data_IF_315577071860
#
_entry.id   IF_315577071860
#
_cell.length_a   1.000
_cell.length_b   1.000
_cell.length_c   1.000
_cell.angle_alpha   90.00
_cell.angle_beta   90.00
_cell.angle_gamma   90.00
#
_symmetry.space_group_name_H-M   'P 1'
#
loop_
_entity.id
_entity.type
_entity.pdbx_description
1 polymer ?
#
# COMPACT_ATOMS: atom_id res chain seq x y z
N UNK A 1 5.26 17.68 -20.72
CA UNK A 1 5.79 17.25 -19.33
C UNK A 1 4.90 17.08 -18.76
N UNK A 2 3.53 17.96 -18.67
CA UNK A 2 2.33 16.97 -17.67
C UNK A 2 1.74 15.68 -17.88
N UNK A 3 1.88 15.50 -19.50
CA UNK A 3 1.31 14.03 -19.67
C UNK A 3 2.10 12.53 -19.12
N UNK A 4 3.66 13.00 -19.27
CA UNK A 4 4.81 11.88 -18.64
C UNK A 4 4.54 11.96 -17.46
N UNK A 5 4.75 13.11 -16.22
CA UNK A 5 4.15 12.74 -15.03
C UNK A 5 2.66 12.34 -14.72
N UNK A 6 1.84 12.45 -15.70
CA UNK A 6 0.58 12.00 -15.22
C UNK A 6 0.85 10.40 -15.54
N UNK A 7 0.97 9.81 -17.07
CA UNK A 7 1.61 8.68 -16.97
C UNK A 7 1.95 7.94 -15.88
N UNK A 8 3.63 8.35 -15.25
CA UNK A 8 4.27 7.90 -14.06
C UNK A 8 3.40 7.91 -12.85
N UNK A 9 2.58 8.77 -12.96
CA UNK A 9 1.75 9.04 -10.92
C UNK A 9 0.71 7.67 -11.23
N UNK A 10 0.04 7.72 -12.60
CA UNK A 10 -1.45 6.19 -12.55
C UNK A 10 -0.15 5.05 -12.66
N UNK A 11 1.09 5.09 -13.57
CA UNK A 11 1.79 3.81 -13.25
C UNK A 11 2.15 3.50 -11.94
N UNK A 12 2.59 4.74 -11.29
CA UNK A 12 3.11 4.36 -9.76
C UNK A 12 2.06 3.78 -9.04
N UNK A 13 0.77 3.86 -9.06
CA UNK A 13 -0.71 4.07 -8.18
C UNK A 13 -0.89 2.33 -8.62
N UNK A 14 -0.64 2.26 -9.93
CA UNK A 14 -1.22 0.68 -10.26
C UNK A 14 0.43 -0.23 -9.46
N UNK A 15 1.22 0.01 -9.59
CA UNK A 15 2.56 -0.90 -8.78
C UNK A 15 2.51 -0.50 -7.63
N UNK A 16 1.76 0.57 -6.82
CA UNK A 16 1.44 0.68 -5.14
C UNK A 16 0.23 -0.58 -4.45
N UNK A 17 -0.59 -0.57 -5.63
CA UNK A 17 -2.06 -1.34 -5.53
C UNK A 17 -2.00 -2.73 -5.60
N UNK A 18 -1.54 -3.29 -6.85
CA UNK A 18 -1.60 -4.14 -7.61
C UNK A 18 -0.95 -5.00 -6.61
N UNK A 19 0.17 -5.30 -6.37
CA UNK A 19 0.56 -6.37 -5.42
C UNK A 19 0.15 -6.56 -3.86
N UNK A 20 -0.72 -5.73 -3.52
CA UNK A 20 -1.55 -6.31 -2.78
C UNK A 20 -2.47 -6.91 -2.62
N UNK A 21 -3.16 -7.41 -3.90
CA UNK A 21 -4.14 -8.14 -4.30
C UNK A 21 -3.83 -9.40 -4.52
N UNK A 22 -2.53 -9.82 -4.85
CA UNK A 22 -1.52 -10.91 -5.08
C UNK A 22 -1.11 -11.26 -3.67
N UNK A 23 -0.81 -10.60 -2.86
CA UNK A 23 -0.56 -11.00 -1.36
C UNK A 23 -1.97 -11.81 -0.70
N UNK A 24 -2.60 -11.27 -1.05
CA UNK A 24 -4.26 -11.66 -0.56
C UNK A 24 -3.63 -13.28 -0.81
N UNK A 25 -4.09 -14.13 -2.03
CA UNK A 25 -3.62 -15.34 -2.06
C UNK A 25 -2.31 -15.84 -1.06
N UNK A 26 -1.72 -15.12 -1.69
CA UNK A 26 -0.10 -15.50 -0.75
C UNK A 26 0.30 -15.90 0.61
N UNK A 27 -0.97 -15.15 1.34
CA UNK A 27 -1.02 -15.13 2.94
C UNK A 27 -2.22 -16.66 2.99
N UNK A 28 -2.87 -16.79 2.44
CA UNK A 28 -3.99 -17.64 2.37
C UNK A 28 -2.90 -18.58 2.51
N UNK A 29 -2.18 -19.23 1.41
CA UNK A 29 -1.27 -20.45 0.89
C UNK A 29 -0.32 -20.20 2.31
N UNK A 30 0.04 -19.35 2.93
CA UNK A 30 1.12 -18.95 3.73
C UNK A 30 0.45 -20.02 5.19
N UNK A 31 -1.30 -20.26 5.35
CA UNK A 31 -1.87 -21.09 6.77
C UNK A 31 -1.39 -22.30 6.45
N UNK A 32 -1.00 -22.89 5.65
CA UNK A 32 -0.38 -24.64 4.93
C UNK A 32 0.68 -25.23 4.99
N UNK A 33 1.18 -24.01 4.27
CA UNK A 33 3.18 -24.02 3.76
C UNK A 33 3.75 -24.74 5.04
N UNK A 34 4.53 -25.44 4.49
CA UNK A 34 5.51 -26.38 4.95
C UNK A 34 6.80 -24.93 5.47
N UNK A 35 7.79 -25.36 6.43
CA UNK A 35 8.78 -24.43 6.92
C UNK A 35 9.36 -23.39 5.87
N UNK A 36 10.14 -24.37 5.06
CA UNK A 36 10.66 -24.05 3.69
C UNK A 36 9.91 -23.06 3.11
N UNK A 37 8.77 -23.80 2.76
CA UNK A 37 7.79 -23.19 1.51
C UNK A 37 7.54 -21.68 2.50
N UNK A 38 7.18 -21.39 3.80
CA UNK A 38 6.80 -20.55 4.02
C UNK A 38 7.88 -19.66 4.21
N UNK A 39 8.69 -19.68 4.68
CA UNK A 39 10.14 -18.95 4.29
C UNK A 39 10.55 -17.95 3.35
N UNK A 40 10.06 -19.10 1.89
CA UNK A 40 10.15 -18.57 0.77
C UNK A 40 8.91 -17.34 0.01
N UNK A 41 7.95 -17.78 0.89
CA UNK A 41 6.55 -16.91 0.79
C UNK A 41 6.52 -15.55 1.70
N UNK A 42 7.37 -15.58 2.87
CA UNK A 42 7.80 -14.71 3.65
C UNK A 42 8.86 -13.51 3.05
N UNK A 43 9.72 -14.09 2.08
CA UNK A 43 10.56 -13.14 1.57
C UNK A 43 9.53 -12.47 0.29
N UNK A 44 9.29 -13.53 -0.48
CA UNK A 44 8.03 -12.55 -1.15
C UNK A 44 7.39 -11.64 -0.99
N UNK A 45 6.58 -11.58 0.25
CA UNK A 45 5.77 -10.87 0.68
C UNK A 45 6.85 -9.41 1.52
N UNK A 46 8.03 -9.61 1.71
CA UNK A 46 8.78 -8.07 2.17
C UNK A 46 9.43 -7.92 0.89
N UNK A 47 9.66 -8.52 -0.62
CA UNK A 47 9.74 -7.81 -1.12
C UNK A 47 8.80 -7.21 -2.01
N UNK A 48 7.38 -7.59 -1.83
CA UNK A 48 6.05 -6.78 -2.61
C UNK A 48 5.89 -5.76 -2.17
N UNK A 49 6.37 -5.78 -0.55
CA UNK A 49 5.77 -4.53 0.87
C UNK A 49 7.12 -3.34 0.37
N UNK A 50 8.29 -3.96 -0.22
CA UNK A 50 9.69 -3.18 -0.49
C UNK A 50 9.07 -2.31 -1.89
N UNK A 51 8.71 -2.93 -3.01
CA UNK A 51 8.15 -2.53 -4.22
C UNK A 51 7.25 -1.65 -3.89
N UNK A 52 6.27 -1.94 -3.30
CA UNK A 52 5.03 -0.91 -2.99
C UNK A 52 5.41 0.53 -2.54
N UNK A 53 6.72 0.14 -1.54
CA UNK A 53 7.21 1.24 -0.62
C UNK A 53 7.84 2.48 -2.33
N UNK A 54 8.64 1.81 -2.61
CA UNK A 54 8.97 2.77 -3.95
C UNK A 54 7.94 3.22 -4.93
N UNK A 55 7.01 2.60 -5.26
CA UNK A 55 6.40 3.02 -6.14
C UNK A 55 5.28 4.10 -5.83
N UNK A 56 5.16 3.77 -3.86
CA UNK A 56 4.63 5.03 -3.06
C UNK A 56 4.50 6.21 -3.49
N UNK A 57 6.49 6.11 -3.10
CA UNK A 57 7.27 7.62 -3.10
C UNK A 57 7.31 8.26 -4.42
N UNK A 58 7.20 7.05 -5.66
CA UNK A 58 6.63 7.94 -6.91
C UNK A 58 5.46 8.57 -6.92
N UNK A 59 4.47 8.11 -6.70
CA UNK A 59 3.45 8.33 -6.93
C UNK A 59 2.96 9.84 -5.61
N UNK A 60 3.32 9.85 -4.16
CA UNK A 60 3.81 10.93 -4.23
C UNK A 60 4.08 11.86 -4.95
N UNK A 61 5.80 11.83 -5.20
CA UNK A 61 6.52 12.86 -5.97
C UNK A 61 5.53 13.61 -7.05
N UNK A 62 4.93 12.02 -7.98
CA UNK A 62 4.68 12.60 -9.14
C UNK A 62 3.19 13.56 -8.74
N UNK A 63 2.44 13.07 -7.84
CA UNK A 63 1.05 13.70 -7.70
C UNK A 63 1.07 15.01 -7.01
N UNK A 64 2.27 15.65 -5.96
CA UNK A 64 3.11 16.74 -6.17
C UNK A 64 3.43 17.61 -7.36
N UNK A 65 3.82 17.10 -7.88
CA UNK A 65 4.07 17.43 -8.92
C UNK A 65 3.06 18.23 -10.28
N UNK A 66 2.01 16.83 -10.32
CA UNK A 66 0.31 17.34 -10.64
C UNK A 66 -0.06 18.25 -10.28
N UNK A 67 -0.21 18.25 -8.78
CA UNK A 67 -0.91 19.56 -7.92
C UNK A 67 -0.02 21.01 -8.26
N UNK A 68 0.87 21.09 -8.43
CA UNK A 68 1.85 22.13 -8.66
C UNK A 68 1.42 22.47 -10.36
N UNK A 69 1.59 21.69 -11.40
CA UNK A 69 1.46 22.15 -12.76
C UNK A 69 -0.23 22.05 -13.09
N UNK A 70 -1.27 21.58 -12.18
CA UNK A 70 -2.46 22.04 -11.90
C UNK A 70 -3.33 23.43 -11.80
N UNK A 71 -4.15 23.85 -12.41
CA UNK A 71 -5.16 24.76 -11.50
C UNK A 71 -5.44 24.59 -10.13
N UNK A 72 -5.59 23.25 -9.40
CA UNK A 72 -6.13 23.03 -8.26
C UNK A 72 -5.61 23.79 -7.15
N UNK A 73 -6.26 24.11 -5.98
CA UNK A 73 -5.50 24.98 -5.10
C UNK A 73 -5.39 23.65 -4.15
N UNK A 74 -4.23 23.79 -3.53
CA UNK A 74 -3.82 22.84 -2.08
C UNK A 74 -4.80 22.26 -0.99
N UNK A 75 -5.51 23.79 -1.53
CA UNK A 75 -6.76 23.37 0.08
C UNK A 75 -7.94 22.81 -0.87
N UNK A 76 -7.93 22.36 -1.94
CA UNK A 76 -9.24 21.66 -2.42
C UNK A 76 -9.36 20.02 -1.51
N UNK A 77 -10.68 19.64 -1.15
CA UNK A 77 -11.27 18.76 -0.18
C UNK A 77 -10.57 17.22 -0.71
N UNK A 78 -10.45 16.94 -1.85
CA UNK A 78 -10.11 15.77 -2.31
C UNK A 78 -8.61 15.78 -2.40
N UNK A 79 -7.73 16.75 -1.86
CA UNK A 79 -6.29 16.67 -2.34
C UNK A 79 -6.18 16.64 -0.88
N UNK A 80 -6.62 17.73 0.45
CA UNK A 80 -6.27 17.38 1.35
C UNK A 80 -6.65 16.02 2.14
N UNK A 81 -8.02 15.72 1.67
CA UNK A 81 -8.35 14.30 2.33
C UNK A 81 -7.08 13.35 1.75
N UNK A 82 -6.98 13.14 0.40
CA UNK A 82 -6.02 12.58 0.34
C UNK A 82 -4.92 12.56 0.73
N UNK A 83 -4.28 13.82 0.90
CA UNK A 83 -2.61 13.49 1.81
C UNK A 83 -2.66 13.15 2.94
N UNK A 84 -4.22 13.34 3.74
CA UNK A 84 -4.30 12.92 5.48
C UNK A 84 -4.14 11.31 5.20
N UNK A 85 -5.30 10.83 4.21
CA UNK A 85 -5.23 9.52 3.93
C UNK A 85 -3.95 8.92 3.54
N UNK A 86 -3.02 9.49 3.08
CA UNK A 86 -2.06 8.84 2.51
C UNK A 86 -0.79 8.99 3.74
N UNK A 87 -0.77 10.38 4.41
CA UNK A 87 0.05 10.09 5.89
C UNK A 87 -0.48 8.86 6.76
N UNK A 88 -1.39 8.77 6.99
CA UNK A 88 -1.97 7.70 7.46
C UNK A 88 -1.58 6.26 6.94
N UNK A 89 -1.96 6.26 5.81
CA UNK A 89 -1.40 4.76 5.52
C UNK A 89 0.24 4.54 5.24
N UNK A 90 0.98 5.48 5.29
CA UNK A 90 2.57 5.06 5.13
C UNK A 90 2.93 4.59 6.52
N UNK A 91 2.12 5.54 7.83
CA UNK A 91 2.08 5.14 8.99
C UNK A 91 1.90 3.26 9.62
N UNK A 92 0.46 3.22 8.71
CA UNK A 92 0.08 1.94 8.96
C UNK A 92 0.43 1.04 8.43
N UNK A 93 1.40 1.35 7.18
CA UNK A 93 2.28 0.38 5.97
C UNK A 93 3.17 -0.24 7.05
N UNK A 94 4.13 0.84 7.69
CA UNK A 94 5.43 0.72 8.42
C UNK A 94 5.25 -0.06 10.01
N UNK A 95 4.04 0.13 10.93
CA UNK A 95 3.40 -0.23 11.78
C UNK A 95 2.68 -1.71 11.85
N UNK A 96 1.87 -1.88 10.73
CA UNK A 96 1.06 -3.27 10.57
C UNK A 96 2.08 -4.46 10.18
N UNK A 97 2.46 -4.18 8.95
CA UNK A 97 3.41 -5.29 8.82
C UNK A 97 4.91 -5.67 8.85
N UNK A 98 5.95 -4.76 9.32
CA UNK A 98 6.96 -4.64 9.65
C UNK A 98 7.06 -5.62 10.88
N UNK A 99 6.32 -5.65 12.34
CA UNK A 99 6.48 -5.89 13.63
C UNK A 99 5.64 -7.34 13.34
N UNK A 100 4.94 -7.54 12.18
CA UNK A 100 4.41 -9.09 12.23
C UNK A 100 5.30 -9.92 11.41
N UNK A 101 5.71 -9.89 10.45
CA UNK A 101 6.75 -9.73 9.82
C UNK A 101 8.07 -10.38 10.09
N UNK A 102 8.46 -9.84 11.31
CA UNK A 102 9.46 -10.24 11.89
C UNK A 102 9.33 -10.97 12.85
N UNK A 103 8.05 -10.99 14.00
CA UNK A 103 7.74 -12.28 14.86
C UNK A 103 7.76 -13.34 14.14
N UNK A 104 7.48 -13.50 12.54
CA UNK A 104 7.77 -15.09 12.23
C UNK A 104 8.93 -15.47 12.10
N UNK A 105 10.42 -14.70 12.62
CA UNK A 105 11.47 -15.21 13.03
C UNK A 105 11.58 -15.56 14.51
N UNK A 106 10.86 -15.87 15.18
CA UNK A 106 10.77 -16.14 16.37
C UNK A 106 10.64 -17.41 16.35
N UNK A 107 11.53 -18.08 17.02
CA UNK A 107 11.59 -19.72 17.31
C UNK A 107 10.21 -20.86 17.87
N UNK A 108 8.99 -19.76 18.56
CA UNK A 108 7.48 -20.06 19.28
C UNK A 108 6.86 -19.09 19.02
N UNK A 109 6.47 -18.60 17.56
CA UNK A 109 5.63 -17.83 16.89
C UNK A 109 4.38 -18.79 16.62
N UNK A 110 3.32 -18.12 17.20
CA UNK A 110 2.04 -18.82 16.52
C UNK A 110 1.42 -18.06 15.48
N UNK A 111 2.04 -19.07 14.41
CA UNK A 111 1.85 -18.61 12.73
C UNK A 111 0.38 -18.42 12.61
N UNK A 112 -0.38 -19.14 12.98
CA UNK A 112 -1.99 -18.99 12.81
C UNK A 112 -2.55 -17.60 12.75
N UNK A 113 -1.83 -17.17 13.79
CA UNK A 113 -2.54 -15.82 14.76
C UNK A 113 -1.29 -14.52 13.83
N UNK A 114 -0.63 -14.71 13.49
CA UNK A 114 0.43 -13.90 12.76
C UNK A 114 -0.18 -14.01 11.54
N UNK A 115 -0.51 -14.91 10.75
CA UNK A 115 -1.06 -15.05 9.46
C UNK A 115 -2.41 -13.99 9.16
N UNK A 116 -3.30 -14.44 10.46
CA UNK A 116 -4.74 -13.83 10.28
C UNK A 116 -4.79 -12.38 10.99
N UNK A 117 -3.26 -11.90 11.56
CA UNK A 117 -3.02 -10.66 11.51
C UNK A 117 -2.50 -9.84 10.61
N UNK A 118 -1.55 -10.72 9.45
CA UNK A 118 -1.19 -10.28 8.42
C UNK A 118 -2.47 -9.82 6.97
N UNK A 119 -3.45 -11.06 6.96
CA UNK A 119 -4.38 -10.21 5.90
C UNK A 119 -5.37 -10.03 6.49
N UNK A 120 -5.92 -9.69 7.87
CA UNK A 120 -6.57 -8.09 8.44
C UNK A 120 -5.96 -6.87 8.12
N UNK A 121 -4.86 -6.87 8.32
CA UNK A 121 -4.09 -5.67 8.01
C UNK A 121 -4.18 -5.11 6.64
N UNK A 122 -3.30 -6.77 5.92
CA UNK A 122 -3.31 -6.29 4.29
C UNK A 122 -4.95 -6.04 3.50
N UNK A 123 -6.29 -6.33 4.17
CA UNK A 123 -7.20 -5.72 3.82
C UNK A 123 -7.62 -4.34 3.91
N UNK A 124 -7.12 -4.43 5.51
CA UNK A 124 -7.28 -2.67 5.82
C UNK A 124 -6.98 -1.97 4.61
N UNK A 125 -5.41 -2.25 4.80
CA UNK A 125 -4.62 -1.17 4.10
C UNK A 125 -5.13 -1.26 2.47
N UNK A 126 -5.72 -2.48 1.87
CA UNK A 126 -6.51 -2.42 0.18
C UNK A 126 -7.63 -1.65 0.39
N UNK A 127 -8.44 -1.52 1.25
CA UNK A 127 -9.15 -0.81 1.73
C UNK A 127 -8.87 0.91 1.63
N UNK A 128 -7.95 1.40 2.28
CA UNK A 128 -7.36 2.74 2.23
C UNK A 128 -6.99 2.93 1.23
N UNK A 129 -5.98 2.23 0.40
CA UNK A 129 -5.70 2.71 -0.78
C UNK A 129 -6.85 2.95 -2.38
N UNK A 130 -8.07 1.69 -2.16
CA UNK A 130 -9.20 2.13 -3.00
C UNK A 130 -9.80 3.48 -2.30
N UNK A 131 -10.01 3.78 -1.08
CA UNK A 131 -9.88 5.28 -0.83
C UNK A 131 -9.79 5.98 -1.50
N UNK A 132 -8.13 6.21 -1.40
CA UNK A 132 -7.73 6.88 -1.65
C UNK A 132 -7.31 6.98 -3.35
N UNK A 133 -7.75 5.77 -4.11
CA UNK A 133 -7.88 6.09 -5.19
C UNK A 133 -9.33 6.81 -5.84
N UNK A 134 -10.18 6.57 -4.60
CA UNK A 134 -11.75 7.17 -5.25
C UNK A 134 -11.98 8.52 -5.05
N UNK A 135 -10.65 9.00 -4.22
CA UNK A 135 -10.73 10.25 -4.35
C UNK A 135 -10.17 11.26 -5.38
N UNK A 136 -8.96 10.43 -5.75
CA UNK A 136 -8.61 11.06 -6.77
C UNK A 136 -9.61 10.45 -8.00
N UNK A 137 -10.12 9.75 -8.36
CA UNK A 137 -11.39 9.89 -9.94
C UNK A 137 -12.39 10.71 -9.36
N UNK A 138 -13.01 10.48 -8.19
CA UNK A 138 -14.34 11.28 -7.93
C UNK A 138 -14.26 12.39 -7.28
N UNK A 139 -13.07 12.88 -6.94
CA UNK A 139 -12.43 14.31 -6.86
C UNK A 139 -13.89 15.16 -6.52
N UNK A 140 -14.55 14.36 -5.07
CA UNK A 140 -15.70 15.12 -4.43
C UNK A 140 -15.04 16.47 -3.92
N UNK A 141 -15.79 17.74 -4.02
CA UNK A 141 -15.95 18.92 -3.64
C UNK A 141 -16.79 19.16 -2.20
N UNK A 142 -16.30 19.20 -1.19
CA UNK A 142 -16.77 19.40 0.33
C UNK A 142 -16.91 20.64 0.54
N UNK A 143 -16.19 21.36 0.10
CA UNK A 143 -15.42 22.92 0.85
C UNK A 143 -14.97 23.64 -0.84
#
# INVERSE_FOLDING_TARGET
MYTVILFLHVLSAVSSIGPFFVLVPLTQRMNEAPGDVLSAQIVTFRSAVRLVKHAGHVLVTTGVLLIWQSYWQWTTSWIVMTLVIMFGSIVFLARAFKPVLKKFEEPHADRRSLIQKLQRSLWIYIVILLAMLWLMVAKPELW
#
